data_IF_818532173690
#
_entry.id   IF_818532173690
#
_cell.length_a   1.000
_cell.length_b   1.000
_cell.length_c   1.000
_cell.angle_alpha   90.00
_cell.angle_beta   90.00
_cell.angle_gamma   90.00
#
_symmetry.space_group_name_H-M   'P 1'
#
loop_
_entity.id
_entity.type
_entity.pdbx_description
1 polymer ?
#
# COMPACT_ATOMS: atom_id res chain seq x y z
N UNK A 1 37.18 -17.44 -11.62
CA UNK A 1 36.96 -16.03 -11.18
C UNK A 1 35.38 -16.04 -11.34
N UNK A 2 34.27 -16.94 -10.21
CA UNK A 2 33.10 -16.39 -10.88
C UNK A 2 32.63 -15.18 -10.56
N UNK A 3 32.28 -14.25 -11.50
CA UNK A 3 31.23 -13.34 -10.85
C UNK A 3 29.96 -13.67 -10.56
N UNK A 4 29.56 -13.74 -9.04
CA UNK A 4 28.61 -13.53 -8.75
C UNK A 4 27.56 -12.25 -9.14
N UNK A 5 27.10 -12.13 -9.81
CA UNK A 5 26.09 -10.72 -10.16
C UNK A 5 24.79 -10.99 -9.38
N UNK A 6 24.59 -9.71 -7.92
CA UNK A 6 24.13 -9.87 -6.96
C UNK A 6 22.70 -8.97 -8.30
N UNK A 7 21.41 -10.15 -8.41
CA UNK A 7 20.46 -9.69 -9.22
C UNK A 7 19.94 -9.01 -8.01
N UNK A 8 20.31 -7.30 -7.81
CA UNK A 8 19.18 -6.17 -6.99
C UNK A 8 17.99 -6.52 -7.89
N UNK A 9 17.05 -7.42 -7.33
CA UNK A 9 15.84 -7.33 -7.64
C UNK A 9 14.98 -6.11 -7.43
N UNK A 10 14.19 -5.48 -8.71
CA UNK A 10 13.58 -4.05 -8.38
C UNK A 10 12.63 -4.30 -7.16
N UNK A 11 12.68 -3.36 -6.11
CA UNK A 11 11.66 -3.62 -4.93
C UNK A 11 10.33 -3.20 -6.03
N UNK A 12 9.38 -3.93 -5.82
CA UNK A 12 8.03 -3.67 -6.30
C UNK A 12 7.73 -3.12 -4.95
N UNK A 13 7.00 -2.06 -5.23
CA UNK A 13 6.09 -1.21 -4.00
C UNK A 13 4.97 -1.98 -3.47
N UNK A 14 4.71 -2.03 -2.25
CA UNK A 14 3.96 -2.57 -1.62
C UNK A 14 2.48 -1.44 -1.89
N UNK A 15 0.93 -2.10 -2.69
CA UNK A 15 0.19 -1.17 -2.06
C UNK A 15 -1.07 -1.85 -1.42
N UNK A 16 -1.79 -1.43 -0.70
CA UNK A 16 -2.59 -1.63 0.35
C UNK A 16 -3.96 -1.85 -0.54
N UNK A 17 -4.69 -2.73 -0.83
CA UNK A 17 -5.79 -3.33 -1.56
C UNK A 17 -7.28 -2.50 -1.43
N UNK A 18 -7.19 -1.97 0.19
CA UNK A 18 -8.39 -1.40 0.74
C UNK A 18 -8.24 0.36 0.36
N UNK A 19 -6.96 0.75 0.93
CA UNK A 19 -6.83 2.21 0.73
C UNK A 19 -6.31 2.96 -0.20
N UNK A 20 -4.94 2.33 -0.20
CA UNK A 20 -4.23 2.71 -1.13
C UNK A 20 -2.95 3.12 -0.59
N UNK A 21 -2.96 3.03 -0.02
CA UNK A 21 -0.93 3.29 1.14
C UNK A 21 -0.55 2.78 0.56
N UNK A 22 0.89 2.85 0.47
CA UNK A 22 1.98 2.34 -0.02
C UNK A 22 3.33 2.06 1.50
N UNK A 23 4.60 1.78 0.65
CA UNK A 23 5.67 1.36 2.04
C UNK A 23 6.37 2.91 1.98
N UNK A 24 5.83 4.09 1.26
CA UNK A 24 6.15 5.36 2.02
C UNK A 24 5.44 6.49 2.29
N UNK A 25 4.00 5.94 1.88
CA UNK A 25 3.01 6.99 2.23
C UNK A 25 1.82 6.10 3.05
N UNK A 26 1.89 6.11 4.33
CA UNK A 26 1.02 5.31 5.09
C UNK A 26 -0.22 6.02 5.42
N UNK A 27 -1.68 5.61 5.61
CA UNK A 27 -2.53 6.58 5.86
C UNK A 27 -3.08 6.40 7.14
N UNK A 28 -3.92 7.27 7.99
CA UNK A 28 -4.06 7.63 8.85
C UNK A 28 -5.27 6.66 9.46
N UNK A 29 -4.65 5.74 10.87
CA UNK A 29 -5.68 4.85 11.30
C UNK A 29 -6.08 5.46 12.61
N UNK A 30 -7.41 5.25 12.27
CA UNK A 30 -8.00 6.14 13.60
C UNK A 30 -8.34 5.25 14.59
N UNK A 31 -8.33 3.98 14.63
CA UNK A 31 -8.41 3.14 15.77
C UNK A 31 -6.90 3.21 16.68
N UNK A 32 -5.89 3.08 15.82
CA UNK A 32 -4.48 3.37 16.87
C UNK A 32 -3.77 4.73 16.60
N UNK A 33 -5.04 5.50 16.37
CA UNK A 33 -4.71 7.45 16.23
C UNK A 33 -3.29 7.30 15.66
N UNK A 34 -2.82 6.98 14.92
CA UNK A 34 -1.16 6.52 14.38
C UNK A 34 -1.36 6.60 12.93
N UNK A 35 0.07 6.80 12.28
CA UNK A 35 0.12 6.10 10.99
C UNK A 35 -0.07 4.56 10.89
N UNK A 36 -0.72 4.00 9.56
CA UNK A 36 -1.28 2.74 9.56
C UNK A 36 0.17 2.45 9.34
N UNK A 37 0.06 0.88 9.79
CA UNK A 37 1.94 -0.11 9.42
C UNK A 37 1.16 -1.43 8.81
N UNK A 38 1.98 -2.18 7.58
CA UNK A 38 1.22 -3.48 7.16
C UNK A 38 0.79 -4.48 8.13
N UNK A 39 -0.14 -4.91 8.02
CA UNK A 39 -1.09 -6.04 8.99
C UNK A 39 -0.63 -7.36 7.71
N UNK A 40 -0.59 -7.24 6.50
CA UNK A 40 -0.32 -8.38 5.64
C UNK A 40 0.07 -7.31 4.29
N UNK A 41 1.46 -8.25 3.81
CA UNK A 41 2.07 -7.81 2.84
C UNK A 41 2.48 -8.59 2.39
N UNK A 42 2.66 -8.74 0.26
CA UNK A 42 3.24 -9.39 0.07
C UNK A 42 4.10 -8.38 -1.30
N UNK A 43 5.31 -8.87 -0.98
CA UNK A 43 6.72 -7.73 -1.39
C UNK A 43 6.50 -8.57 -2.62
N UNK A 44 6.27 -9.69 -3.06
CA UNK A 44 6.44 -9.99 -3.99
C UNK A 44 5.50 -9.87 -5.29
N UNK A 45 4.39 -9.41 -4.96
CA UNK A 45 3.04 -8.90 -5.42
C UNK A 45 2.98 -7.52 -5.92
N UNK A 46 3.82 -7.16 -4.70
CA UNK A 46 3.40 -5.69 -4.50
C UNK A 46 1.97 -5.17 -4.22
N UNK A 47 1.76 -5.97 -2.66
CA UNK A 47 0.03 -5.94 -2.58
C UNK A 47 0.08 -5.76 -1.25
N UNK A 48 -0.73 -5.61 0.00
CA UNK A 48 -1.04 -5.56 0.78
C UNK A 48 -2.23 -5.53 1.67
N UNK A 49 -2.68 -4.84 2.84
CA UNK A 49 -3.58 -4.00 3.65
C UNK A 49 -2.68 -4.14 4.91
N UNK A 50 -3.09 -2.57 4.77
CA UNK A 50 -2.42 -1.88 6.79
C UNK A 50 -3.57 -2.25 7.28
N UNK A 51 -3.05 -1.83 8.68
CA UNK A 51 -4.15 -1.78 9.62
C UNK A 51 -5.24 -0.95 9.93
N UNK A 52 -5.28 0.26 9.28
CA UNK A 52 -6.59 0.74 9.09
C UNK A 52 -7.55 0.28 8.18
N UNK A 53 -7.40 -0.91 7.39
CA UNK A 53 -8.22 -1.86 6.65
C UNK A 53 -8.36 -2.79 7.00
N UNK A 54 -8.74 -3.03 8.11
CA UNK A 54 -9.51 -4.86 9.02
C UNK A 54 -10.53 -5.27 7.98
N UNK A 55 -11.30 -4.68 7.25
CA UNK A 55 -12.71 -5.11 6.46
C UNK A 55 -12.13 -5.81 5.00
N UNK A 56 -10.65 -5.53 4.53
CA UNK A 56 -9.69 -6.10 3.62
C UNK A 56 -9.13 -7.33 4.12
N UNK A 57 -9.29 -7.61 5.36
CA UNK A 57 -8.08 -8.83 6.31
C UNK A 57 -8.16 -10.29 5.38
N UNK A 58 -9.98 -10.97 6.09
CA UNK A 58 -10.21 -11.52 5.86
C UNK A 58 -10.60 -12.07 4.05
N UNK A 59 -10.76 -11.02 3.23
CA UNK A 59 -10.63 -11.35 1.83
C UNK A 59 -9.37 -11.85 1.32
N UNK A 60 -8.88 -10.84 2.30
CA UNK A 60 -6.63 -11.17 1.61
C UNK A 60 -6.12 -12.55 1.80
N UNK A 61 -6.92 -13.05 3.50
CA UNK A 61 -6.41 -14.60 3.97
C UNK A 61 -6.93 -15.39 3.38
N UNK A 62 -8.92 -15.28 2.22
CA UNK A 62 -8.91 -16.30 1.33
C UNK A 62 -8.31 -15.94 0.12
N UNK A 63 -7.40 -15.35 0.04
CA UNK A 63 -6.62 -15.34 -1.43
C UNK A 63 -6.60 -14.13 -2.40
N UNK A 64 -7.87 -13.35 -2.13
CA UNK A 64 -8.25 -12.46 -3.15
C UNK A 64 -7.33 -11.15 -3.05
N UNK A 65 -6.72 -11.04 -4.09
CA UNK A 65 -5.62 -9.90 -3.83
C UNK A 65 -5.82 -8.72 -5.06
N UNK A 66 -7.42 -8.48 -5.00
CA UNK A 66 -8.30 -7.49 -5.99
C UNK A 66 -7.73 -6.33 -5.50
N UNK A 67 -7.04 -5.05 -6.28
CA UNK A 67 -7.31 -3.52 -5.58
C UNK A 67 -8.31 -2.90 -5.97
N UNK A 68 -9.01 -2.47 -4.80
CA UNK A 68 -10.37 -1.66 -4.86
C UNK A 68 -10.75 -0.77 -4.47
N UNK A 69 -9.18 0.17 -4.82
CA UNK A 69 -8.98 1.42 -4.72
C UNK A 69 -9.34 1.99 -5.89
N UNK A 70 -10.19 2.94 -6.22
CA UNK A 70 -9.96 3.69 -7.52
C UNK A 70 -8.70 4.61 -7.24
N UNK A 71 -7.77 4.05 -8.46
CA UNK A 71 -6.87 5.07 -8.42
C UNK A 71 -7.04 6.30 -8.66
N UNK A 72 -7.20 7.64 -7.70
CA UNK A 72 -7.06 8.86 -7.83
C UNK A 72 -5.73 9.28 -9.10
N UNK A 73 -6.62 9.60 -9.59
CA UNK A 73 -5.61 10.84 -10.65
C UNK A 73 -5.74 11.61 -10.18
N UNK A 74 -5.76 12.62 -9.34
CA UNK A 74 -5.86 13.69 -8.61
C UNK A 74 -4.17 14.03 -7.92
N UNK A 75 -3.77 13.61 -8.79
CA UNK A 75 -2.98 14.87 -8.95
C UNK A 75 -2.65 16.06 -9.68
N UNK A 76 -3.76 17.06 -9.87
CA UNK A 76 -3.55 17.99 -10.37
C UNK A 76 -4.47 18.91 -9.97
N UNK A 77 -4.30 19.61 -9.02
CA UNK A 77 -5.18 20.93 -8.30
C UNK A 77 -4.97 21.31 -7.34
N UNK A 78 -3.85 21.93 -7.18
CA UNK A 78 -3.57 22.91 -5.95
C UNK A 78 -4.95 24.35 -6.00
N UNK A 79 -5.39 24.80 -5.38
CA UNK A 79 -6.72 26.14 -5.63
C UNK A 79 -6.55 26.64 -4.57
N UNK A 80 -6.77 28.16 -4.72
CA UNK A 80 -6.13 29.15 -4.25
C UNK A 80 -7.13 29.09 -2.92
N UNK A 81 -5.82 29.35 -1.53
CA UNK A 81 -6.11 30.11 -0.48
C UNK A 81 -6.96 31.67 -0.69
N UNK A 82 -8.37 30.76 -0.50
CA UNK A 82 -9.23 32.64 -0.29
C UNK A 82 -10.32 32.37 0.92
N UNK A 83 -10.16 33.30 1.47
CA UNK A 83 -9.50 34.85 2.29
C UNK A 83 -9.53 34.76 3.47
#
# INVERSE_FOLDING_TARGET
MTVKTRITRPRVVAICIGCGCDDFHACWDDANESPCFWERVDCGAGLGVCSACPECLSAWDAGDRTVRVPVDDRAAGEGPRDA
#
